data_IF_789664845263
#
_entry.id   IF_789664845263
#
_cell.length_a   1.000
_cell.length_b   1.000
_cell.length_c   1.000
_cell.angle_alpha   90.00
_cell.angle_beta   90.00
_cell.angle_gamma   90.00
#
_symmetry.space_group_name_H-M   'P 1'
#
loop_
_entity.id
_entity.type
_entity.pdbx_description
1 polymer ?
#
# COMPACT_ATOMS: atom_id res chain seq x y z
N UNK A 1 -15.12 10.34 -0.35
CA UNK A 1 -15.55 8.91 0.52
C UNK A 1 -14.34 7.90 -0.79
N UNK A 2 -13.87 7.22 -0.13
CA UNK A 2 -12.41 6.10 -0.48
C UNK A 2 -12.89 5.57 -1.51
N UNK A 3 -14.56 4.95 -1.63
CA UNK A 3 -14.99 3.96 -2.75
C UNK A 3 -14.77 5.07 -3.78
N UNK A 4 -15.49 6.12 -3.67
CA UNK A 4 -15.13 6.79 -5.38
C UNK A 4 -14.48 7.13 -5.76
N UNK A 5 -13.31 7.42 -4.74
CA UNK A 5 -11.98 8.05 -5.02
C UNK A 5 -11.53 6.65 -5.87
N UNK A 6 -11.22 5.25 -4.95
CA UNK A 6 -11.06 3.81 -5.87
C UNK A 6 -11.13 3.85 -7.56
N UNK A 7 -12.87 4.64 -7.57
CA UNK A 7 -13.36 4.06 -9.01
C UNK A 7 -12.61 5.18 -9.90
N UNK A 8 -12.47 6.39 -9.56
CA UNK A 8 -11.80 7.14 -10.12
C UNK A 8 -10.08 6.95 -10.82
N UNK A 9 -9.29 6.29 -9.84
CA UNK A 9 -8.07 6.27 -9.62
C UNK A 9 -7.99 5.13 -11.07
N UNK A 10 -9.05 4.31 -10.36
CA UNK A 10 -8.55 3.23 -11.23
C UNK A 10 -9.00 3.02 -12.78
N UNK A 11 -9.69 3.90 -12.98
CA UNK A 11 -9.82 4.65 -14.58
C UNK A 11 -9.49 5.32 -14.93
N UNK A 12 -8.42 6.05 -14.20
CA UNK A 12 -6.86 6.72 -14.84
C UNK A 12 -5.86 6.32 -14.62
N UNK A 13 -5.95 4.41 -14.25
CA UNK A 13 -4.40 3.86 -13.85
C UNK A 13 -4.03 2.92 -14.90
N UNK A 14 -2.98 3.12 -15.65
CA UNK A 14 -2.24 1.78 -16.36
C UNK A 14 -1.91 0.55 -15.53
N UNK A 15 -3.18 -0.10 -15.50
CA UNK A 15 -2.55 -1.79 -14.95
C UNK A 15 -1.17 -2.02 -15.20
N UNK A 16 -1.06 -2.11 -16.79
CA UNK A 16 0.59 -2.59 -16.92
C UNK A 16 1.87 -2.15 -16.43
N UNK A 17 1.31 -0.85 -16.06
CA UNK A 17 2.57 0.00 -15.22
C UNK A 17 3.27 -0.32 -14.03
N UNK A 18 2.12 -0.44 -13.18
CA UNK A 18 2.69 -0.58 -11.47
C UNK A 18 2.78 0.58 -10.83
N UNK A 19 2.61 1.81 -11.88
CA UNK A 19 3.25 3.10 -10.89
C UNK A 19 2.82 3.97 -11.58
N UNK A 20 1.45 4.51 -10.86
CA UNK A 20 0.79 5.93 -10.72
C UNK A 20 0.58 7.08 -9.95
N UNK A 21 0.88 8.01 -10.20
CA UNK A 21 1.30 8.93 -9.27
C UNK A 21 0.47 9.45 -8.63
N UNK A 22 -1.04 9.75 -9.35
CA UNK A 22 -2.50 9.41 -8.51
C UNK A 22 -2.67 8.90 -7.28
N UNK A 23 -2.23 7.60 -7.59
CA UNK A 23 -2.02 6.35 -6.11
C UNK A 23 -1.43 6.89 -5.31
N UNK A 24 -0.31 7.10 -5.85
CA UNK A 24 0.91 7.44 -4.89
C UNK A 24 0.71 8.88 -3.73
N UNK A 25 0.13 9.51 -4.58
CA UNK A 25 -0.24 11.15 -3.60
C UNK A 25 -1.45 10.68 -3.11
N UNK A 26 -1.96 9.55 -3.15
CA UNK A 26 -3.17 9.40 -2.53
C UNK A 26 -3.09 8.69 -1.09
N UNK A 27 -2.17 7.83 -1.15
CA UNK A 27 -1.32 7.06 -0.29
C UNK A 27 -0.99 7.84 0.79
N UNK A 28 0.07 9.15 0.06
CA UNK A 28 0.23 10.07 0.86
C UNK A 28 -0.47 10.92 2.14
N UNK A 29 -1.80 11.29 1.36
CA UNK A 29 -2.71 12.01 1.71
C UNK A 29 -3.60 11.14 2.58
N UNK A 30 -3.32 10.05 2.27
CA UNK A 30 -4.59 8.78 3.80
C UNK A 30 -3.28 8.53 4.87
N UNK A 31 -2.04 8.79 4.99
CA UNK A 31 -1.23 8.64 5.74
C UNK A 31 -1.23 10.00 6.71
N UNK A 32 -0.89 11.01 5.95
CA UNK A 32 -1.11 12.01 6.59
C UNK A 32 -2.49 12.56 7.45
N UNK A 33 -3.67 12.37 7.37
CA UNK A 33 -4.79 12.43 7.62
C UNK A 33 -4.22 12.48 9.14
N UNK A 34 -3.35 12.01 9.95
CA UNK A 34 -3.20 11.82 11.42
C UNK A 34 -2.10 12.92 11.57
N UNK A 35 -1.76 13.83 10.69
CA UNK A 35 -0.97 14.89 10.69
C UNK A 35 0.96 13.98 10.68
N UNK A 36 1.25 13.12 10.65
CA UNK A 36 2.55 12.44 10.09
C UNK A 36 2.32 11.26 8.76
N UNK A 37 3.10 11.61 8.29
CA UNK A 37 2.92 11.37 6.78
C UNK A 37 4.52 9.77 7.42
N UNK A 38 4.14 8.82 7.95
CA UNK A 38 5.42 7.56 8.53
C UNK A 38 4.98 6.25 8.45
N UNK A 39 3.90 5.92 7.36
CA UNK A 39 3.23 5.04 6.60
C UNK A 39 2.39 4.11 7.61
N UNK A 40 2.48 4.74 8.73
CA UNK A 40 1.19 3.79 9.56
C UNK A 40 -0.07 5.00 9.62
N UNK A 41 -1.06 4.36 8.69
CA UNK A 41 -2.28 4.96 8.46
C UNK A 41 -3.14 4.72 9.81
N UNK A 42 -4.09 5.61 10.28
CA UNK A 42 -4.62 5.66 11.94
C UNK A 42 -5.89 4.22 11.57
N UNK A 43 -5.44 3.22 12.32
CA UNK A 43 -6.84 2.22 12.80
C UNK A 43 -7.00 2.41 13.99
N UNK A 44 -8.60 1.69 14.05
CA UNK A 44 -9.32 2.10 15.26
C UNK A 44 -9.29 1.19 16.78
N UNK A 45 -8.80 -0.04 16.48
CA UNK A 45 -8.39 -1.11 17.13
C UNK A 45 -6.75 -1.15 17.44
N UNK A 46 -6.18 -0.87 18.76
CA UNK A 46 -4.68 -1.49 18.52
C UNK A 46 -4.30 -2.70 18.24
N UNK A 47 -5.19 -3.72 18.01
CA UNK A 47 -4.42 -4.95 17.66
C UNK A 47 -4.02 -4.87 15.73
N UNK A 48 -4.92 -4.31 14.92
CA UNK A 48 -4.92 -3.74 14.06
C UNK A 48 -3.85 -2.48 13.76
N UNK A 49 -3.56 -1.65 14.93
CA UNK A 49 -2.11 -1.01 14.59
C UNK A 49 -0.81 -1.87 14.88
N UNK A 50 -0.72 -2.82 15.89
CA UNK A 50 0.28 -3.67 16.39
C UNK A 50 0.09 -4.51 15.00
N UNK A 51 -0.75 -5.14 14.34
CA UNK A 51 -0.51 -6.22 13.17
C UNK A 51 0.10 -5.41 11.81
N UNK A 52 -0.55 -4.34 11.49
CA UNK A 52 0.01 -3.65 11.02
C UNK A 52 1.26 -3.13 11.10
N UNK A 53 2.09 -2.98 11.70
CA UNK A 53 3.25 -2.48 12.34
C UNK A 53 4.53 -3.65 12.04
N UNK A 54 3.62 -4.85 12.48
CA UNK A 54 5.03 -5.73 12.53
C UNK A 54 4.42 -6.37 11.41
N UNK A 55 3.48 -6.44 10.20
CA UNK A 55 3.54 -6.74 8.53
C UNK A 55 4.25 -5.77 7.77
N UNK A 56 3.70 -4.78 8.07
CA UNK A 56 4.50 -3.51 7.53
C UNK A 56 6.12 -3.26 7.42
N UNK A 57 6.26 -3.70 8.61
CA UNK A 57 7.74 -3.02 9.29
C UNK A 57 8.72 -4.12 8.94
N UNK A 58 8.32 -5.49 8.97
CA UNK A 58 9.05 -6.89 8.31
C UNK A 58 9.48 -6.70 7.00
N UNK A 59 8.23 -6.65 6.15
CA UNK A 59 8.12 -6.29 4.45
C UNK A 59 9.02 -5.12 4.46
N UNK A 60 9.12 -4.23 5.21
CA UNK A 60 9.72 -3.07 5.15
C UNK A 60 11.37 -2.96 5.04
N UNK A 61 11.91 -3.86 5.99
CA UNK A 61 13.09 -4.11 6.20
C UNK A 61 13.87 -5.13 5.09
N UNK A 62 12.54 -6.32 5.37
CA UNK A 62 13.50 -7.32 3.98
C UNK A 62 13.57 -6.69 2.75
N UNK A 63 12.77 -5.64 2.37
CA UNK A 63 12.85 -4.31 0.90
C UNK A 63 14.42 -4.13 0.67
N UNK A 64 14.98 -3.46 2.51
CA UNK A 64 15.87 -2.98 2.52
C UNK A 64 17.41 -3.77 2.23
N UNK A 65 17.01 -4.96 2.95
CA UNK A 65 17.75 -5.88 2.83
C UNK A 65 18.55 -7.12 1.41
N UNK A 66 17.05 -7.01 0.47
CA UNK A 66 16.58 -7.43 -0.34
C UNK A 66 15.85 -7.08 -1.33
N UNK A 67 16.39 -6.86 -2.52
CA UNK A 67 16.03 -6.29 -3.55
C UNK A 67 14.99 -6.73 -4.27
N UNK A 68 13.76 -6.79 -4.24
CA UNK A 68 12.58 -6.99 -5.22
C UNK A 68 12.47 -6.84 -6.44
N UNK A 69 12.11 -8.18 -7.19
CA UNK A 69 11.83 -7.53 -8.95
C UNK A 69 10.12 -6.85 -8.87
N UNK A 70 9.36 -6.54 -8.12
CA UNK A 70 8.11 -6.00 -8.07
C UNK A 70 7.56 -4.88 -7.47
N UNK A 71 8.57 -4.68 -6.18
CA UNK A 71 8.31 -3.38 -5.12
C UNK A 71 9.55 -2.39 -5.83
N UNK A 72 9.30 -1.25 -5.77
CA UNK A 72 10.40 -0.53 -6.50
C UNK A 72 11.07 0.06 -5.26
N UNK A 73 12.75 0.14 -5.26
CA UNK A 73 13.61 0.08 -4.26
C UNK A 73 13.48 1.69 -3.80
N UNK A 74 12.59 2.52 -4.25
CA UNK A 74 12.08 4.00 -4.07
C UNK A 74 11.19 3.53 -2.77
N UNK A 75 10.67 2.47 -2.30
CA UNK A 75 10.00 2.08 -1.47
C UNK A 75 10.76 1.35 -0.07
N UNK A 76 12.35 1.51 -0.41
CA UNK A 76 13.08 1.20 0.81
C UNK A 76 13.50 2.81 1.37
N UNK A 77 13.18 3.86 0.43
CA UNK A 77 13.65 5.18 1.48
C UNK A 77 13.71 5.30 2.73
N UNK A 78 11.80 5.31 2.82
CA UNK A 78 11.13 5.65 4.76
C UNK A 78 9.89 4.91 4.42
N UNK A 79 9.29 4.59 5.57
CA UNK A 79 7.96 4.02 5.43
C UNK A 79 7.10 4.70 4.90
N UNK A 80 6.99 5.93 4.93
CA UNK A 80 5.58 6.62 4.29
C UNK A 80 5.64 6.22 2.62
N UNK A 81 6.76 6.60 1.89
CA UNK A 81 7.33 5.77 0.64
C UNK A 81 6.63 4.25 0.58
N UNK A 82 7.16 3.62 1.31
CA UNK A 82 7.29 2.36 1.06
C UNK A 82 5.28 1.78 1.09
N UNK A 83 4.88 2.87 2.33
CA UNK A 83 3.51 2.69 2.01
C UNK A 83 3.04 3.07 0.70
N UNK A 84 3.52 4.10 0.15
CA UNK A 84 2.76 4.32 -1.01
C UNK A 84 3.18 3.82 -2.39
N UNK A 85 4.09 3.08 -1.98
CA UNK A 85 4.89 1.97 -3.88
C UNK A 85 3.54 0.67 -3.49
N UNK A 86 3.74 0.20 -2.28
CA UNK A 86 2.77 -0.73 -2.17
C UNK A 86 1.17 -0.69 -2.16
N UNK A 87 1.03 0.38 -2.04
CA UNK A 87 -0.64 1.28 -2.11
C UNK A 87 -0.75 0.98 -3.94
N UNK A 88 0.20 1.36 -4.29
CA UNK A 88 -0.06 1.66 -5.97
C UNK A 88 0.17 -0.43 -6.46
N UNK A 89 0.69 -0.76 -6.24
CA UNK A 89 1.10 -2.12 -6.55
C UNK A 89 -0.43 -2.95 -6.28
N UNK A 90 -1.00 -2.60 -4.86
CA UNK A 90 -2.30 -3.19 -4.31
C UNK A 90 -3.33 -2.83 -5.47
N UNK A 91 -3.50 -1.36 -6.01
CA UNK A 91 -4.55 -1.43 -7.25
C UNK A 91 -4.47 -1.58 -8.55
N UNK A 92 -2.95 -1.79 -8.09
CA UNK A 92 -2.33 -1.71 -10.16
C UNK A 92 -2.12 -3.13 -10.18
N UNK A 93 -1.43 -4.01 -9.62
CA UNK A 93 -1.42 -4.94 -9.50
C UNK A 93 -1.32 -5.68 -8.83
N UNK A 94 -2.65 -6.52 -8.36
CA UNK A 94 -2.88 -7.06 -6.45
C UNK A 94 -2.73 -8.23 -6.62
N UNK A 95 -2.35 -9.33 -7.92
CA UNK A 95 -2.11 -10.30 -7.95
C UNK A 95 -0.36 -10.56 -7.84
N UNK A 96 -0.14 -9.51 -8.46
CA UNK A 96 1.69 -10.00 -8.21
C UNK A 96 1.89 -9.92 -6.56
N UNK A 97 0.92 -8.69 -6.53
CA UNK A 97 1.49 -8.67 -4.49
C UNK A 97 0.94 -9.47 -3.82
N UNK A 98 -0.01 -9.78 -3.75
CA UNK A 98 -0.81 -10.84 -3.30
C UNK A 98 0.47 -12.31 -3.41
N UNK A 99 0.87 -12.44 -4.31
CA UNK A 99 1.81 -13.45 -4.50
C UNK A 99 2.90 -13.70 -3.67
N UNK A 100 3.47 -11.96 -4.04
CA UNK A 100 4.74 -12.20 -3.07
C UNK A 100 4.87 -11.62 -1.54
N UNK A 101 4.10 -10.85 -1.52
CA UNK A 101 3.61 -10.34 -0.14
C UNK A 101 2.15 -10.79 0.34
N UNK A 102 1.28 -11.97 0.76
CA UNK A 102 0.45 -12.32 0.85
C UNK A 102 -0.11 -10.97 2.28
N UNK A 103 0.60 -10.99 3.16
CA UNK A 103 -0.16 -10.66 4.13
C UNK A 103 0.24 -8.81 4.27
N UNK A 104 0.94 -8.37 3.31
CA UNK A 104 0.99 -6.83 3.17
C UNK A 104 -0.56 -6.57 1.86
N UNK A 105 -0.87 -7.61 1.23
CA UNK A 105 -1.99 -7.32 0.88
C UNK A 105 -3.42 -7.71 1.65
N UNK A 106 -3.05 -8.52 2.10
CA UNK A 106 -4.26 -8.66 3.73
C UNK A 106 -4.39 -7.08 4.29
N UNK A 107 -3.34 -6.61 4.98
CA UNK A 107 -3.72 -5.59 5.49
C UNK A 107 -4.10 -4.48 4.74
N UNK A 108 -3.69 -4.42 3.71
CA UNK A 108 -4.48 -3.30 2.86
C UNK A 108 -5.21 -3.08 2.30
N UNK A 109 -5.83 -4.44 2.09
CA UNK A 109 -7.63 -5.09 2.21
C UNK A 109 -8.16 -4.32 3.11
N UNK A 110 -7.44 -4.74 4.21
CA UNK A 110 -8.20 -4.38 5.95
C UNK A 110 -8.31 -2.92 5.71
N UNK A 111 -7.22 -2.42 5.59
CA UNK A 111 -7.51 -0.74 5.74
C UNK A 111 -8.02 -0.02 4.62
N UNK A 112 -8.38 -0.89 3.34
CA UNK A 112 -9.33 0.12 2.38
C UNK A 112 -10.98 -0.30 2.16
N UNK A 113 -10.60 -1.49 2.74
CA UNK A 113 -11.96 -2.13 2.71
C UNK A 113 -12.71 -2.73 1.20
N UNK A 114 -11.81 -2.99 0.54
CA UNK A 114 -11.97 -3.55 -0.76
C UNK A 114 -11.07 -5.19 -1.40
N UNK A 115 -11.73 -5.43 -2.30
CA UNK A 115 -10.65 -6.85 -2.83
C UNK A 115 -10.35 -6.42 -4.05
N UNK A 116 -9.25 -5.95 -4.63
CA UNK A 116 -9.29 -5.92 -5.95
C UNK A 116 -8.81 -7.48 -6.77
N UNK A 117 -8.30 -8.24 -5.89
CA UNK A 117 -8.18 -9.67 -6.62
C UNK A 117 -9.59 -10.43 -7.00
N UNK A 118 -10.76 -9.38 -6.67
CA UNK A 118 -12.10 -10.07 -6.64
C UNK A 118 -13.05 -9.26 -7.48
N UNK A 119 -12.37 -8.10 -8.31
CA UNK A 119 -12.59 -6.98 -9.25
C UNK A 119 -12.72 -7.89 -10.75
#
# INVERSE_FOLDING_TARGET
MILAWIDVLSGAADPADGRNVVLHEFAHQIDQDKGVADGQPWRPRARQRRRWAAVMGDAFERLQREPSTLIDAYGATDPAEFFAVITELFFERPQALAAEAPQVYRELADLFGVEPLAW
#
